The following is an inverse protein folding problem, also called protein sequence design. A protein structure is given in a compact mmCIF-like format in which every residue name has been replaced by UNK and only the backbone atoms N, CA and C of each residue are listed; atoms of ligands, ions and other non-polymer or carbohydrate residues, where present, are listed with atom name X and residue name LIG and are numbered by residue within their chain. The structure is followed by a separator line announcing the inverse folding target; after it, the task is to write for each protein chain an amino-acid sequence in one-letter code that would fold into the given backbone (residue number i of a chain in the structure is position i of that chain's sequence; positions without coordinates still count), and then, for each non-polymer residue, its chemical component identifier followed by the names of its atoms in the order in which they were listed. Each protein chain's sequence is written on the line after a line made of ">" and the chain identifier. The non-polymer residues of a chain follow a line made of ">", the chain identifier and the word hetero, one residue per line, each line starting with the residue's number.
data_IF_106428563428
#
_entry.id   IF_106428563428
#
_cell.length_a   1.000
_cell.length_b   1.000
_cell.length_c   1.000
_cell.angle_alpha   90.00
_cell.angle_beta   90.00
_cell.angle_gamma   90.00
#
_symmetry.space_group_name_H-M   'P 1'
#
loop_
_entity.id
_entity.type
_entity.pdbx_description
1 polymer ?
#
# COMPACT_ATOMS: atom_id res chain seq x y z
N UNK A 1 9.94 6.75 -9.60
CA UNK A 1 10.49 5.34 -10.32
C UNK A 1 10.88 4.79 -11.16
N UNK A 2 10.50 5.40 -12.26
CA UNK A 2 11.04 5.42 -13.86
C UNK A 2 12.41 5.43 -13.69
N UNK A 3 12.92 6.89 -13.56
CA UNK A 3 14.06 7.54 -13.36
C UNK A 3 15.43 6.51 -13.06
N UNK A 4 14.97 6.03 -11.77
CA UNK A 4 15.85 5.14 -10.43
C UNK A 4 15.86 3.47 -10.84
N UNK A 5 14.96 2.89 -11.84
CA UNK A 5 14.89 1.84 -12.71
C UNK A 5 15.55 1.93 -13.85
N UNK A 6 16.12 2.96 -14.37
CA UNK A 6 16.77 3.46 -15.73
C UNK A 6 18.30 4.01 -15.50
N UNK A 7 18.21 4.27 -14.35
CA UNK A 7 19.83 4.99 -13.83
C UNK A 7 21.01 3.99 -13.88
N UNK A 8 21.77 4.02 -14.84
CA UNK A 8 23.40 3.17 -14.59
C UNK A 8 24.06 3.10 -13.70
N UNK A 9 23.90 3.88 -12.62
CA UNK A 9 24.52 3.75 -11.18
C UNK A 9 23.60 2.94 -10.11
N UNK A 10 22.80 2.56 -10.39
CA UNK A 10 21.45 2.44 -9.64
C UNK A 10 21.15 0.80 -9.81
N UNK A 11 21.56 -0.35 -9.05
CA UNK A 11 21.21 -1.58 -9.05
C UNK A 11 19.83 -2.04 -8.43
N UNK A 12 18.79 -1.75 -9.27
CA UNK A 12 17.38 -1.94 -8.51
C UNK A 12 16.97 -3.38 -8.26
N UNK A 13 17.07 -3.62 -7.28
CA UNK A 13 17.04 -5.26 -6.63
C UNK A 13 15.04 -5.13 -6.08
N UNK A 14 14.35 -5.51 -6.75
CA UNK A 14 13.07 -5.28 -6.01
C UNK A 14 12.38 -6.90 -5.77
N UNK A 15 12.06 -6.69 -5.08
CA UNK A 15 10.91 -8.16 -4.12
C UNK A 15 12.46 -9.12 -4.08
N UNK A 16 13.06 -8.67 -2.93
CA UNK A 16 14.42 -8.63 -2.45
C UNK A 16 14.89 -7.73 -0.84
N UNK A 17 15.45 -9.05 -0.28
CA UNK A 17 15.29 -8.24 0.79
C UNK A 17 16.82 -8.45 1.79
N UNK A 18 17.47 -7.71 2.66
CA UNK A 18 18.44 -7.61 3.12
C UNK A 18 18.71 -8.48 4.33
N UNK A 19 19.55 -10.21 4.35
CA UNK A 19 19.63 -10.99 5.57
C UNK A 19 20.39 -11.21 6.48
N UNK A 20 21.90 -10.14 5.81
CA UNK A 20 22.75 -10.33 6.78
C UNK A 20 23.95 -9.18 6.36
N UNK A 21 24.29 -8.46 7.32
CA UNK A 21 24.98 -7.12 7.20
C UNK A 21 26.31 -7.63 8.10
N UNK A 22 27.31 -7.38 7.31
CA UNK A 22 29.43 -7.89 8.12
C UNK A 22 29.47 -6.63 7.83
N UNK A 23 30.71 -6.76 8.72
CA UNK A 23 32.09 -5.43 8.74
C UNK A 23 31.90 -4.34 9.07
N UNK A 24 32.26 -3.23 8.78
CA UNK A 24 32.16 -1.78 9.24
C UNK A 24 32.53 -0.77 8.51
N UNK A 25 32.15 0.45 8.63
CA UNK A 25 32.24 1.39 7.59
C UNK A 25 33.53 1.32 6.90
N UNK A 26 32.65 1.95 5.51
CA UNK A 26 33.61 1.52 4.19
C UNK A 26 33.63 0.24 4.00
N UNK A 27 33.26 -0.66 4.48
CA UNK A 27 33.43 -2.33 4.29
C UNK A 27 32.52 -3.20 4.51
N UNK A 28 31.59 -2.86 3.74
CA UNK A 28 30.41 -3.92 4.55
C UNK A 28 30.25 -4.82 3.60
N UNK A 29 29.99 -6.08 3.72
CA UNK A 29 29.38 -7.18 2.97
C UNK A 29 28.17 -7.45 3.20
N UNK A 30 27.56 -7.19 2.59
CA UNK A 30 25.53 -7.46 2.45
C UNK A 30 25.17 -8.64 1.39
N UNK A 31 24.51 -9.51 2.22
CA UNK A 31 23.81 -10.38 1.71
C UNK A 31 22.40 -10.22 1.33
N UNK A 32 22.02 -10.47 0.37
CA UNK A 32 20.58 -9.99 -0.38
C UNK A 32 20.01 -11.32 -0.90
N UNK A 33 18.64 -11.75 -0.13
CA UNK A 33 17.42 -12.70 -0.68
C UNK A 33 16.83 -12.21 -1.35
N UNK A 34 17.16 -12.63 -2.72
CA UNK A 34 16.35 -12.00 -3.81
C UNK A 34 15.21 -13.06 -4.14
N UNK A 35 14.03 -13.12 -3.71
CA UNK A 35 12.66 -14.00 -3.54
C UNK A 35 12.27 -14.26 -5.33
N UNK A 36 11.80 -15.46 -5.52
CA UNK A 36 11.51 -15.76 -6.80
C UNK A 36 10.36 -15.85 -6.84
N UNK A 37 9.96 -14.97 -7.96
CA UNK A 37 8.61 -14.20 -8.52
C UNK A 37 7.85 -15.09 -9.18
N UNK A 38 8.76 -16.44 -9.43
CA UNK A 38 8.19 -17.30 -10.55
C UNK A 38 7.80 -16.68 -12.09
N UNK A 39 8.07 -15.70 -12.25
CA UNK A 39 7.96 -14.92 -13.40
C UNK A 39 9.57 -14.25 -14.09
N UNK A 40 10.06 -15.32 -15.36
CA UNK A 40 11.70 -14.51 -15.80
C UNK A 40 11.19 -13.07 -16.51
N UNK A 41 11.75 -12.21 -15.34
CA UNK A 41 11.85 -10.58 -15.55
C UNK A 41 12.11 -10.37 -17.06
N UNK A 42 13.36 -10.84 -17.97
CA UNK A 42 13.26 -10.61 -19.13
C UNK A 42 12.60 -10.93 -19.85
N UNK A 43 12.20 -11.86 -20.35
CA UNK A 43 10.81 -12.59 -20.77
C UNK A 43 9.72 -11.82 -20.82
N UNK A 44 9.26 -11.36 -19.09
CA UNK A 44 7.96 -11.00 -19.00
C UNK A 44 8.13 -9.55 -20.16
N UNK A 45 6.96 -9.35 -20.42
CA UNK A 45 6.11 -8.03 -21.09
C UNK A 45 5.49 -7.00 -20.13
N UNK A 46 4.99 -7.55 -19.18
CA UNK A 46 3.91 -6.89 -18.28
C UNK A 46 2.54 -6.42 -18.97
N UNK A 47 2.26 -7.65 -19.70
CA UNK A 47 0.57 -7.46 -20.37
C UNK A 47 -0.41 -8.18 -19.81
N UNK A 48 -0.23 -8.68 -18.78
CA UNK A 48 -1.14 -8.93 -17.35
C UNK A 48 -2.36 -10.00 -18.05
N UNK A 49 -1.92 -10.47 -19.03
CA UNK A 49 -2.89 -11.83 -19.50
C UNK A 49 -3.14 -12.96 -18.47
N UNK A 50 -1.84 -13.42 -17.75
CA UNK A 50 -1.59 -14.08 -16.79
C UNK A 50 -2.68 -14.05 -15.74
N UNK A 51 -2.88 -12.60 -15.24
CA UNK A 51 -3.75 -11.72 -14.13
C UNK A 51 -5.27 -12.41 -14.30
N UNK A 52 -5.27 -11.76 -15.65
CA UNK A 52 -7.01 -12.02 -16.03
C UNK A 52 -7.53 -13.40 -15.95
N UNK A 53 -6.80 -14.42 -16.50
CA UNK A 53 -6.59 -15.42 -16.30
C UNK A 53 -6.97 -16.36 -14.77
N UNK A 54 -6.24 -15.65 -13.97
CA UNK A 54 -6.02 -16.46 -13.17
C UNK A 54 -7.25 -16.87 -11.83
N UNK A 55 -7.91 -17.94 -11.86
CA UNK A 55 -8.72 -18.29 -10.94
C UNK A 55 -9.39 -17.60 -9.59
N UNK A 56 -7.70 -17.61 -8.67
CA UNK A 56 -7.60 -17.59 -7.14
C UNK A 56 -8.34 -15.87 -7.52
N UNK A 57 -8.77 -15.23 -5.75
CA UNK A 57 -9.08 -14.13 -5.57
C UNK A 57 -8.65 -14.21 -4.26
N UNK A 58 -7.60 -13.35 -4.05
CA UNK A 58 -6.84 -12.92 -2.64
C UNK A 58 -7.07 -11.33 -2.36
N UNK A 59 -7.93 -11.55 -0.93
CA UNK A 59 -7.72 -9.89 -0.74
C UNK A 59 -6.28 -9.14 -0.87
N UNK A 60 -6.37 -7.58 -1.31
CA UNK A 60 -5.07 -6.62 -1.85
C UNK A 60 -4.53 -6.50 -0.65
N UNK A 61 -3.35 -6.42 -0.63
CA UNK A 61 -2.90 -5.73 0.97
C UNK A 61 -2.61 -4.20 0.33
N UNK A 62 -2.13 -3.84 -1.19
CA UNK A 62 -2.17 -2.69 -1.74
C UNK A 62 -3.55 -1.83 -1.32
N UNK A 63 -4.37 -2.71 -1.70
CA UNK A 63 -5.75 -2.16 -1.10
C UNK A 63 -6.54 -2.19 0.23
N UNK A 64 -5.54 -2.33 1.23
CA UNK A 64 -5.85 -2.66 2.79
C UNK A 64 -7.19 -3.49 2.62
N UNK A 65 -7.59 -4.62 2.25
CA UNK A 65 -8.73 -5.71 2.27
C UNK A 65 -9.52 -4.99 1.50
N UNK A 66 -9.82 -3.95 1.02
CA UNK A 66 -11.04 -3.33 0.11
C UNK A 66 -11.17 -3.72 -0.75
N UNK A 67 -10.06 -4.38 -1.84
CA UNK A 67 -9.93 -5.18 -3.00
C UNK A 67 -9.84 -6.28 -2.81
N UNK A 68 -9.82 -6.92 -4.17
CA UNK A 68 -8.90 -8.26 -4.42
C UNK A 68 -8.47 -8.50 -5.30
N UNK A 69 -6.92 -9.25 -5.16
CA UNK A 69 -6.08 -9.11 -6.27
C UNK A 69 -6.17 -10.66 -6.42
N UNK A 70 -5.24 -11.16 -7.78
CA UNK A 70 -5.03 -12.72 -8.38
C UNK A 70 -4.50 -13.12 -7.78
N UNK A 71 -3.72 -14.19 -7.51
CA UNK A 71 -2.60 -15.34 -6.94
C UNK A 71 -1.73 -14.55 -7.80
N UNK A 72 -1.36 -14.28 -9.13
CA UNK A 72 -0.40 -14.04 -9.59
C UNK A 72 -0.53 -12.40 -9.95
N UNK A 73 0.17 -11.33 -9.49
CA UNK A 73 -0.49 -9.69 -9.80
C UNK A 73 1.02 -9.16 -10.00
N UNK A 74 0.58 -7.94 -10.48
CA UNK A 74 1.28 -6.73 -9.64
C UNK A 74 0.79 -5.78 -8.47
N UNK A 75 1.09 -4.95 -7.93
CA UNK A 75 1.04 -4.53 -6.74
C UNK A 75 -0.16 -3.48 -6.86
N UNK A 76 -0.03 -2.54 -8.14
CA UNK A 76 -0.67 -1.62 -8.74
C UNK A 76 0.12 -1.00 -10.30
N UNK A 77 -0.54 -0.49 -10.32
CA UNK A 77 -0.91 -0.97 -12.18
C UNK A 77 0.31 0.14 -13.02
N UNK A 78 1.15 1.39 -11.69
CA UNK A 78 1.90 1.91 -12.39
C UNK A 78 3.39 1.25 -11.85
N UNK A 79 3.47 -0.19 -11.17
CA UNK A 79 4.15 -0.51 -10.67
C UNK A 79 5.33 -0.29 -11.75
N UNK A 80 6.81 -0.59 -10.68
CA UNK A 80 8.08 -0.41 -11.37
C UNK A 80 8.94 -1.58 -10.31
N UNK A 81 9.13 -2.62 -11.21
CA UNK A 81 8.76 -3.08 -12.67
C UNK A 81 7.69 -3.49 -12.62
N UNK A 82 7.33 -3.51 -13.82
CA UNK A 82 5.79 -3.94 -14.08
C UNK A 82 5.96 -5.45 -14.45
N UNK A 83 6.62 -6.36 -13.78
CA UNK A 83 6.39 -7.42 -14.03
C UNK A 83 5.66 -8.19 -12.41
N UNK A 84 4.82 -9.54 -12.71
CA UNK A 84 4.00 -9.89 -11.87
C UNK A 84 4.93 -10.82 -11.18
N UNK A 85 4.40 -11.50 -9.68
CA UNK A 85 4.56 -12.11 -8.82
C UNK A 85 3.85 -13.07 -8.38
N UNK A 86 4.16 -14.45 -8.35
CA UNK A 86 2.96 -15.32 -7.94
C UNK A 86 3.32 -15.34 -6.61
N UNK A 87 2.18 -15.22 -5.85
CA UNK A 87 2.15 -15.46 -4.35
C UNK A 87 1.59 -16.80 -4.39
N UNK A 88 2.98 -17.60 -3.52
CA UNK A 88 2.80 -19.01 -3.37
C UNK A 88 1.72 -19.24 -1.89
N UNK A 89 1.22 -18.72 -1.41
CA UNK A 89 0.79 -19.06 -0.07
C UNK A 89 -0.97 -19.26 -0.60
N UNK A 90 -1.61 -18.51 -1.87
CA UNK A 90 -2.63 -18.53 -2.63
C UNK A 90 -2.77 -19.51 -3.77
N UNK A 91 -1.37 -19.77 -4.37
CA UNK A 91 -1.44 -19.91 -5.68
C UNK A 91 -1.92 -21.72 -6.28
N UNK A 92 -2.78 -22.50 -6.73
CA UNK A 92 -3.52 -23.28 -6.43
C UNK A 92 -2.67 -24.42 -7.25
N UNK A 93 -1.21 -24.21 -7.61
CA UNK A 93 -0.06 -24.55 -9.01
C UNK A 93 1.07 -25.25 -7.24
N UNK A 94 1.04 -24.49 -6.13
CA UNK A 94 2.02 -24.67 -4.97
C UNK A 94 1.12 -24.87 -4.44
N UNK A 95 0.13 -24.62 -3.65
CA UNK A 95 -0.35 -25.69 -2.66
C UNK A 95 -1.59 -26.64 -3.29
N UNK A 96 -1.84 -27.23 -4.12
CA UNK A 96 -2.51 -27.80 -4.55
C UNK A 96 -2.41 -29.11 -5.99
N UNK A 97 -0.72 -28.84 -6.36
CA UNK A 97 -0.85 -29.00 -7.58
C UNK A 97 -1.38 -29.08 -8.62
N UNK A 98 -2.83 -28.10 -8.80
CA UNK A 98 -3.66 -28.27 -9.55
C UNK A 98 -4.44 -27.26 -10.91
N UNK A 99 -3.01 -26.15 -11.06
CA UNK A 99 -3.26 -25.24 -11.84
C UNK A 99 -2.06 -24.80 -12.69
N UNK A 100 -2.33 -24.15 -13.47
CA UNK A 100 -1.08 -23.67 -14.38
C UNK A 100 -1.58 -23.08 -15.76
N UNK A 101 -3.09 -22.20 -15.43
CA UNK A 101 -3.64 -21.28 -16.27
C UNK A 101 -2.53 -20.62 -17.16
N UNK A 102 -2.21 -19.55 -15.73
CA UNK A 102 -0.91 -18.32 -16.42
C UNK A 102 -0.17 -18.77 -17.09
N UNK A 103 0.62 -20.55 -17.04
CA UNK A 103 1.64 -20.42 -17.70
C UNK A 103 1.52 -20.92 -19.12
N UNK A 104 0.29 -21.22 -19.44
CA UNK A 104 -0.29 -22.01 -20.23
C UNK A 104 -0.95 -20.61 -21.79
N UNK A 105 -1.79 -19.43 -20.72
CA UNK A 105 -2.00 -18.32 -21.68
C UNK A 105 -0.53 -17.48 -21.87
N UNK A 106 0.29 -17.63 -20.42
CA UNK A 106 1.64 -16.54 -21.44
C UNK A 106 2.20 -17.08 -22.67
N UNK A 107 2.05 -15.94 -23.36
CA UNK A 107 2.54 -15.46 -25.02
C UNK A 107 4.24 -15.57 -25.03
N UNK A 108 4.95 -14.92 -24.23
CA UNK A 108 6.50 -15.10 -24.12
C UNK A 108 6.91 -16.29 -23.09
N UNK A 109 6.21 -17.07 -22.84
CA UNK A 109 6.05 -18.50 -21.78
C UNK A 109 7.35 -17.90 -20.61
N UNK A 110 6.71 -16.59 -19.78
CA UNK A 110 7.94 -16.05 -18.75
C UNK A 110 7.13 -16.72 -17.24
N UNK A 111 6.69 -17.64 -17.39
CA UNK A 111 5.88 -18.42 -15.89
C UNK A 111 6.96 -19.47 -15.64
N UNK A 112 7.61 -19.39 -14.73
CA UNK A 112 8.70 -20.46 -14.02
C UNK A 112 8.21 -20.78 -13.24
N UNK A 113 8.08 -21.89 -12.39
CA UNK A 113 7.50 -22.34 -11.11
C UNK A 113 8.39 -23.24 -10.36
N UNK A 114 9.65 -23.26 -11.16
CA UNK A 114 10.96 -23.75 -10.81
C UNK A 114 11.89 -22.89 -10.48
N UNK A 115 11.69 -21.64 -10.61
CA UNK A 115 12.43 -20.45 -10.18
C UNK A 115 12.38 -20.35 -8.56
N UNK A 116 13.78 -20.62 -7.64
CA UNK A 116 14.82 -20.69 -7.00
C UNK A 116 15.07 -19.15 -6.05
N UNK A 117 15.00 -19.42 -5.10
CA UNK A 117 15.79 -18.19 -4.49
C UNK A 117 17.09 -18.13 -4.55
N UNK A 118 17.26 -16.79 -4.66
CA UNK A 118 18.97 -16.34 -4.95
C UNK A 118 19.43 -15.49 -3.96
N UNK A 119 20.77 -16.36 -3.16
CA UNK A 119 21.05 -15.06 -2.17
C UNK A 119 22.23 -14.26 -2.97
N UNK A 120 22.16 -12.77 -3.30
CA UNK A 120 23.38 -12.23 -3.68
C UNK A 120 24.35 -11.55 -2.63
N UNK A 121 25.84 -11.95 -3.12
CA UNK A 121 26.20 -10.71 -1.87
C UNK A 121 26.87 -9.52 -2.97
N UNK A 122 27.09 -8.30 -2.08
CA UNK A 122 27.10 -6.75 -2.61
C UNK A 122 28.28 -6.04 -1.51
N UNK A 123 29.40 -5.78 -1.95
CA UNK A 123 30.25 -5.08 -0.85
C UNK A 123 29.75 -3.67 -1.37
N UNK A 124 29.74 -2.78 0.25
CA UNK A 124 29.58 -1.47 0.45
C UNK A 124 29.89 -0.59 1.09
N UNK A 125 30.30 0.70 1.13
CA UNK A 125 30.21 1.37 1.73
C UNK A 125 30.27 2.44 2.62
N UNK A 126 28.47 2.32 2.68
CA UNK A 126 27.59 2.94 3.38
C UNK A 126 26.17 2.46 2.98
N UNK A 127 25.59 2.19 4.28
CA UNK A 127 24.11 1.72 3.84
C UNK A 127 23.26 2.92 4.58
N UNK A 128 21.85 3.49 3.62
CA UNK A 128 20.96 3.88 4.34
C UNK A 128 19.54 3.03 4.48
N UNK A 129 19.32 3.32 6.06
CA UNK A 129 18.10 2.82 6.21
C UNK A 129 16.83 3.47 5.81
N UNK A 130 15.80 3.30 4.75
CA UNK A 130 14.59 4.27 4.64
C UNK A 130 13.20 2.80 4.22
N UNK A 131 13.27 1.89 5.25
CA UNK A 131 12.42 0.94 4.88
C UNK A 131 10.80 1.54 5.84
N UNK A 132 11.04 3.00 5.77
CA UNK A 132 9.03 3.52 6.11
C UNK A 132 8.88 3.22 7.26
N UNK A 133 7.47 3.00 7.46
CA UNK A 133 6.75 2.92 8.90
C UNK A 133 5.73 2.18 8.49
N UNK A 134 4.48 1.47 9.50
CA UNK A 134 3.52 0.65 9.32
C UNK A 134 2.41 0.99 10.25
N UNK A 135 1.68 1.20 9.93
CA UNK A 135 0.10 1.41 10.10
C UNK A 135 -0.10 0.90 11.61
N UNK A 136 -0.37 1.14 12.54
CA UNK A 136 -1.28 0.65 13.67
C UNK A 136 -2.34 0.12 13.58
N UNK A 137 -2.83 -1.19 14.11
CA UNK A 137 -3.98 -2.03 14.24
C UNK A 137 -4.81 -1.24 15.04
N UNK A 138 -5.85 -1.18 13.90
CA UNK A 138 -7.29 -0.36 14.44
C UNK A 138 -8.32 -0.77 15.69
N UNK A 139 -7.61 -2.57 15.94
CA UNK A 139 -8.32 -3.48 16.26
C UNK A 139 -8.00 -2.82 17.96
N UNK A 140 -6.91 -2.21 18.22
CA UNK A 140 -6.83 -2.04 19.57
C UNK A 140 -7.31 -1.10 20.10
N UNK A 141 -8.25 -0.02 19.45
CA UNK A 141 -9.08 1.16 19.93
C UNK A 141 -10.91 0.68 19.75
N UNK A 142 -11.40 -0.39 20.80
CA UNK A 142 -12.33 -0.66 20.81
C UNK A 142 -13.71 0.19 20.58
N UNK A 143 -13.48 0.80 21.74
CA UNK A 143 -14.00 2.23 21.88
C UNK A 143 -14.84 2.90 20.86
N UNK A 144 -13.93 2.91 19.25
CA UNK A 144 -14.00 3.42 18.60
C UNK A 144 -14.50 2.10 17.16
N UNK A 145 -14.53 1.03 18.02
CA UNK A 145 -15.39 0.14 17.23
C UNK A 145 -14.05 -0.69 15.64
N UNK A 146 -12.59 -0.20 16.26
CA UNK A 146 -11.80 -0.38 15.09
C UNK A 146 -11.83 -2.02 15.08
N UNK A 147 -11.69 -2.94 13.97
CA UNK A 147 -12.35 -4.51 13.81
C UNK A 147 -13.11 -4.88 14.04
N UNK A 148 -14.41 -4.31 14.61
CA UNK A 148 -15.61 -4.87 14.87
C UNK A 148 -16.69 -4.03 14.10
N UNK A 149 -16.44 -2.73 14.13
CA UNK A 149 -17.58 -2.38 12.61
C UNK A 149 -17.38 -1.87 11.29
N UNK A 150 -17.69 -2.58 10.10
CA UNK A 150 -17.04 -2.56 8.77
C UNK A 150 -17.13 -1.71 8.30
N UNK A 151 -17.81 -0.23 9.04
CA UNK A 151 -17.63 1.51 8.03
C UNK A 151 -16.97 2.40 9.12
N UNK A 152 -15.92 1.40 10.20
CA UNK A 152 -15.02 1.98 10.78
C UNK A 152 -13.96 1.48 10.49
N UNK A 153 -13.22 2.66 9.66
CA UNK A 153 -11.89 2.11 8.52
C UNK A 153 -10.90 3.29 8.97
N UNK A 154 -9.55 2.79 8.12
CA UNK A 154 -8.23 2.97 8.68
C UNK A 154 -8.20 4.96 7.65
N UNK A 155 -7.61 5.54 7.84
CA UNK A 155 -7.23 6.57 6.37
C UNK A 155 -6.77 5.97 5.80
N UNK A 156 -5.51 4.73 5.26
CA UNK A 156 -5.04 4.26 4.75
C UNK A 156 -6.24 4.06 3.76
N UNK A 157 -7.07 2.98 4.34
CA UNK A 157 -7.77 2.49 3.42
C UNK A 157 -9.26 3.75 3.03
N UNK A 158 -9.38 4.73 3.39
CA UNK A 158 -9.74 5.85 3.12
C UNK A 158 -8.88 6.38 1.44
N UNK A 159 -7.62 6.64 1.52
CA UNK A 159 -6.77 6.68 0.24
C UNK A 159 -6.63 6.00 -0.61
N UNK A 160 -7.49 4.62 -0.56
CA UNK A 160 -7.47 3.57 -0.88
C UNK A 160 -8.78 3.90 -1.93
N UNK A 161 -9.73 4.59 -1.09
CA UNK A 161 -10.98 4.37 -1.89
C UNK A 161 -11.12 5.71 -2.28
N UNK A 162 -10.37 6.31 -2.06
CA UNK A 162 -10.79 8.41 -2.95
C UNK A 162 -9.74 8.03 -4.09
N UNK A 163 -8.68 6.99 -4.17
CA UNK A 163 -7.61 6.65 -5.71
C UNK A 163 -8.80 6.46 -7.12
N UNK A 164 -8.85 7.27 -7.41
CA UNK A 164 -9.39 6.81 -9.03
C UNK A 164 -9.30 5.38 -9.54
N UNK A 165 -8.22 4.79 -9.52
CA UNK A 165 -7.88 3.40 -9.42
C UNK A 165 -7.97 2.48 -8.51
N UNK A 166 -8.34 2.73 -7.41
CA UNK A 166 -8.60 2.04 -6.72
C UNK A 166 -9.58 1.63 -6.35
N UNK A 167 -10.23 0.40 -5.18
CA UNK A 167 -11.51 -0.49 -5.62
C UNK A 167 -12.74 0.07 -5.53
N UNK A 168 -12.82 1.26 -5.06
CA UNK A 168 -14.23 1.90 -5.32
C UNK A 168 -14.34 3.36 -6.52
N UNK A 169 -13.01 3.41 -7.31
CA UNK A 169 -13.18 4.38 -8.36
C UNK A 169 -13.10 5.61 -8.06
N UNK A 170 -12.64 6.08 -6.97
CA UNK A 170 -12.86 6.99 -6.16
C UNK A 170 -13.99 7.68 -5.14
N UNK A 171 -14.78 6.75 -4.87
CA UNK A 171 -16.03 6.82 -4.30
C UNK A 171 -16.02 6.56 -2.84
N UNK A 172 -16.17 7.18 -1.86
CA UNK A 172 -16.43 6.88 -0.64
C UNK A 172 -17.68 6.16 -0.25
N UNK A 173 -17.41 4.65 0.19
CA UNK A 173 -18.74 3.95 0.15
C UNK A 173 -18.55 3.40 1.75
N UNK A 174 -20.01 3.17 2.18
CA UNK A 174 -19.62 2.60 3.93
C UNK A 174 -19.57 0.82 3.20
N UNK A 175 -18.38 0.27 3.26
CA UNK A 175 -18.09 -0.93 3.43
C UNK A 175 -19.01 -1.80 3.99
N UNK A 176 -19.73 -1.76 4.64
CA UNK A 176 -20.85 -2.47 5.15
C UNK A 176 -21.87 -3.05 3.94
N UNK A 177 -22.77 -1.86 2.96
CA UNK A 177 -23.56 -2.33 2.28
C UNK A 177 -23.56 -1.60 0.99
N UNK A 178 -21.92 -0.75 0.47
CA UNK A 178 -21.72 -0.12 -0.76
C UNK A 178 -22.71 0.91 -0.91
N UNK A 179 -22.92 1.64 0.47
CA UNK A 179 -23.64 2.87 -0.41
C UNK A 179 -22.79 3.58 -0.51
N UNK A 180 -23.06 4.86 -0.81
CA UNK A 180 -22.35 6.34 -1.01
C UNK A 180 -22.41 7.05 0.96
N UNK A 181 -21.65 7.04 1.34
CA UNK A 181 -21.40 8.17 2.61
C UNK A 181 -21.85 9.24 2.32
N UNK A 182 -23.32 9.48 2.90
CA UNK A 182 -23.41 11.05 3.36
C UNK A 182 -22.36 11.69 4.18
N UNK A 183 -22.20 11.09 5.39
CA UNK A 183 -21.52 11.74 6.48
C UNK A 183 -20.32 10.92 6.39
N UNK A 184 -19.31 11.40 7.31
CA UNK A 184 -17.72 11.18 7.11
C UNK A 184 -17.76 11.58 8.28
N UNK A 185 -17.06 11.30 9.48
CA UNK A 185 -16.19 11.14 10.81
C UNK A 185 -15.08 11.21 11.05
N UNK A 186 -14.13 11.87 10.99
CA UNK A 186 -12.71 11.25 11.19
C UNK A 186 -12.37 12.01 13.24
N UNK A 187 -11.56 11.01 13.67
CA UNK A 187 -11.04 10.93 14.51
C UNK A 187 -9.74 11.42 14.76
N UNK A 188 -8.97 11.97 14.91
CA UNK A 188 -7.22 12.57 14.97
C UNK A 188 -7.07 11.62 16.52
N UNK A 189 -5.67 11.75 16.31
CA UNK A 189 -5.20 11.38 17.05
C UNK A 189 -5.01 9.75 17.45
N UNK A 190 -5.63 8.67 16.89
CA UNK A 190 -5.90 7.53 16.54
C UNK A 190 -4.17 6.55 16.59
N UNK A 191 -3.95 6.21 18.04
CA UNK A 191 -2.73 5.87 17.69
C UNK A 191 -1.52 6.69 18.17
N UNK A 192 -2.03 7.99 18.35
CA UNK A 192 -0.56 9.11 18.34
C UNK A 192 -1.27 9.90 19.87
N UNK A 193 -0.22 10.68 20.85
CA UNK A 193 -0.20 11.77 21.54
C UNK A 193 -1.17 10.86 22.39
N UNK A 194 -0.97 9.34 22.55
CA UNK A 194 -2.18 8.24 23.67
C UNK A 194 -1.15 7.90 24.36
N UNK A 195 -0.88 8.26 25.56
CA UNK A 195 0.21 7.45 26.33
C UNK A 195 0.04 6.32 26.99
N UNK A 196 -1.71 6.24 27.29
CA UNK A 196 -2.76 5.38 28.13
C UNK A 196 -1.69 3.65 27.21
N UNK A 197 -1.49 3.84 25.94
CA UNK A 197 -1.52 2.89 24.81
C UNK A 197 -0.14 2.62 24.43
N UNK A 198 0.70 3.79 25.33
CA UNK A 198 2.26 3.69 25.00
C UNK A 198 2.84 4.43 24.15
N UNK A 199 1.74 5.47 23.33
CA UNK A 199 2.03 6.07 22.52
C UNK A 199 2.09 7.48 22.63
N UNK A 200 2.59 7.89 22.85
CA UNK A 200 3.06 9.79 23.61
C UNK A 200 3.53 10.38 22.04
N UNK A 201 4.16 10.10 21.08
CA UNK A 201 3.94 11.05 19.94
C UNK A 201 3.19 11.39 18.81
N UNK A 202 3.27 12.57 18.80
CA UNK A 202 2.50 12.95 17.31
C UNK A 202 2.91 12.22 15.81
N UNK A 203 1.83 11.53 15.35
CA UNK A 203 2.36 10.83 13.87
C UNK A 203 2.79 12.12 12.75
N UNK A 204 2.41 12.86 13.04
CA UNK A 204 3.29 14.50 12.76
C UNK A 204 1.77 14.84 11.27
N UNK A 205 1.39 13.72 10.21
CA UNK A 205 0.98 14.00 9.27
C UNK A 205 -0.87 13.80 9.53
N UNK A 206 -1.23 13.19 10.34
CA UNK A 206 -2.51 13.17 10.58
C UNK A 206 -3.56 14.17 10.13
N UNK A 207 -3.77 15.24 10.84
CA UNK A 207 -3.81 16.84 10.48
C UNK A 207 -4.10 16.77 9.13
N UNK A 208 -2.67 16.80 8.10
CA UNK A 208 -2.84 17.25 7.15
C UNK A 208 -3.73 16.27 5.79
N UNK A 209 -2.84 15.00 5.82
CA UNK A 209 -3.81 14.19 5.15
C UNK A 209 -5.46 14.49 5.76
N UNK A 210 -5.87 13.96 6.76
CA UNK A 210 -6.96 14.24 6.83
C UNK A 210 -7.72 15.79 6.32
N UNK A 211 -7.42 17.03 6.16
CA UNK A 211 -7.59 18.12 5.19
C UNK A 211 -7.61 17.96 3.67
N UNK A 212 -6.84 17.29 3.57
CA UNK A 212 -6.72 16.58 2.08
C UNK A 212 -7.80 15.88 1.64
N UNK A 213 -8.17 14.93 2.70
CA UNK A 213 -9.50 13.85 2.35
C UNK A 213 -10.53 14.34 2.26
N UNK A 214 -10.68 15.55 3.14
CA UNK A 214 -11.85 16.40 3.12
C UNK A 214 -12.37 17.23 2.23
N UNK A 215 -11.41 17.82 1.33
CA UNK A 215 -11.14 18.48 0.39
C UNK A 215 -11.29 17.65 -1.18
N UNK A 216 -11.02 16.30 -1.17
CA UNK A 216 -10.89 15.42 -1.86
C UNK A 216 -12.35 14.95 -2.08
N UNK A 217 -12.83 14.23 -0.92
CA UNK A 217 -14.25 13.57 -0.37
C UNK A 217 -15.39 14.87 -1.04
N UNK A 218 -14.98 16.43 -0.80
CA UNK A 218 -15.95 17.04 -1.46
C UNK A 218 -16.00 17.09 -3.11
N UNK A 219 -15.06 17.38 -3.65
CA UNK A 219 -14.65 17.68 -4.97
C UNK A 219 -15.55 15.97 -5.57
N UNK A 220 -15.32 15.12 -4.68
CA UNK A 220 -15.96 13.61 -5.87
C UNK A 220 -17.00 13.28 -5.40
N UNK A 221 -17.87 13.99 -4.38
CA UNK A 221 -18.97 13.89 -3.45
C UNK A 221 -19.27 15.12 -2.85
N UNK A 222 -19.90 15.78 -3.77
CA UNK A 222 -20.30 17.26 -3.58
C UNK A 222 -21.22 17.11 -2.00
N UNK A 223 -22.50 16.59 -1.88
CA UNK A 223 -23.49 16.19 -1.05
C UNK A 223 -22.63 15.69 0.46
N UNK A 224 -21.13 15.22 0.31
CA UNK A 224 -21.18 14.22 1.61
C UNK A 224 -20.57 15.55 2.60
N UNK A 225 -20.89 14.97 3.60
CA UNK A 225 -20.57 16.14 5.02
C UNK A 225 -19.46 15.68 5.68
N UNK A 226 -17.89 16.19 6.26
CA UNK A 226 -17.04 15.82 6.52
C UNK A 226 -17.51 16.17 7.69
N UNK A 227 -16.58 15.19 8.99
CA UNK A 227 -17.04 16.31 10.45
C UNK A 227 -15.51 15.60 11.13
N UNK A 228 -14.63 16.81 11.63
CA UNK A 228 -13.23 16.19 12.30
C UNK A 228 -13.15 16.48 13.53
N UNK A 229 -12.95 15.27 13.93
CA UNK A 229 -12.32 15.49 15.98
C UNK A 229 -11.03 15.56 16.15
N UNK A 230 -10.77 16.74 16.50
CA UNK A 230 -8.92 16.80 16.74
C UNK A 230 -8.87 17.56 18.22
N UNK A 231 -8.07 17.18 18.98
CA UNK A 231 -7.23 18.07 20.25
C UNK A 231 -6.56 19.32 19.39
N UNK A 232 -5.52 19.41 18.76
CA UNK A 232 -4.63 20.51 18.03
C UNK A 232 -4.76 19.71 17.02
N UNK A 233 -4.90 21.22 16.01
CA UNK A 233 -4.70 21.43 14.46
C UNK A 233 -2.74 21.39 14.13
N UNK A 234 -2.34 20.57 13.63
CA UNK A 234 -0.61 20.66 14.22
C UNK A 234 -0.49 20.84 12.15
N UNK A 235 -0.41 22.22 11.92
CA UNK A 235 -0.84 22.16 10.43
C UNK A 235 0.68 23.30 10.29
N UNK A 236 2.38 22.69 10.87
CA UNK A 236 3.30 23.31 10.80
C UNK A 236 4.07 23.81 9.69
N UNK A 237 3.84 22.99 8.02
CA UNK A 237 4.83 23.12 7.03
C UNK A 237 3.71 24.43 6.62
N UNK A 238 5.20 25.04 5.42
CA UNK A 238 4.81 26.10 4.76
C UNK A 238 3.39 25.65 3.95
N UNK A 239 2.59 26.55 4.07
CA UNK A 239 1.33 26.63 3.54
C UNK A 239 0.06 25.74 3.88
N UNK A 240 0.92 25.39 4.95
CA UNK A 240 -0.36 24.08 5.72
C UNK A 240 -1.36 24.85 6.34
N UNK A 241 -1.34 25.88 7.24
CA UNK A 241 -2.44 26.49 7.66
C UNK A 241 -3.76 27.42 6.76
N UNK A 242 -3.34 27.35 5.64
CA UNK A 242 -3.63 28.10 4.61
C UNK A 242 -4.49 26.62 3.85
N UNK A 243 -4.00 25.55 3.32
CA UNK A 243 -4.40 24.34 3.42
C UNK A 243 -5.74 24.57 4.45
N UNK A 244 -5.47 23.81 4.99
CA UNK A 244 -6.36 24.12 6.46
C UNK A 244 -7.96 24.44 6.22
N UNK A 245 -7.25 25.91 6.10
CA UNK A 245 -8.62 26.76 6.05
C UNK A 245 -8.91 26.43 5.03
N UNK A 246 -8.45 26.19 3.80
CA UNK A 246 -9.37 26.01 2.42
C UNK A 246 -10.28 24.49 2.70
N UNK A 247 -9.92 23.78 3.47
CA UNK A 247 -10.56 22.59 3.85
C UNK A 247 -12.10 22.96 4.70
N UNK A 248 -11.60 24.21 5.27
CA UNK A 248 -12.71 24.56 6.27
C UNK A 248 -13.85 25.19 5.23
N UNK A 249 -13.50 26.09 4.64
CA UNK A 249 -13.89 26.98 3.93
C UNK A 249 -14.58 26.82 2.46
N UNK A 250 -13.42 25.69 2.08
CA UNK A 250 -14.60 25.28 0.25
C UNK A 250 -14.65 23.35 0.61
N UNK A 251 -14.40 22.72 1.36
CA UNK A 251 -15.11 21.69 1.64
C UNK A 251 -16.12 21.20 3.13
N UNK A 252 -16.16 22.82 3.36
CA UNK A 252 -16.61 22.85 4.25
C UNK A 252 -16.75 22.16 5.61
N UNK A 253 -15.86 21.48 5.70
CA UNK A 253 -15.52 20.43 6.74
C UNK A 253 -15.43 21.36 8.27
N UNK A 254 -16.37 20.76 9.19
CA UNK A 254 -16.68 20.71 10.64
C UNK A 254 -15.95 19.86 11.59
#
# INVERSE_FOLDING_TARGET
>A
MTESSQEENIELMTYSEVVEVTGFVGNYEVKIRKKPRYVDMEKCTGCGTCIEKCPTKVPSEFEEGLGMRKAIYVPFAQAVPNVPVIDTEHCRKFTQDKCGVCQKVCPTGAIDYEQQEEIITRKVGAIVVATGYSLLDPSIYEEYGGGRFRNVITSLQLERMLESSGPTGGKVIKPSNGEVAKNVVFIQCVGSRDESKGIPYCSKICCMYTAKHTILIKDHQPETQCYVFYIDLRAGGKGYEEFVKAAQREAGAV
#
